data_IF_299736134964
#
_entry.id   IF_299736134964
#
_cell.length_a   1.000
_cell.length_b   1.000
_cell.length_c   1.000
_cell.angle_alpha   90.00
_cell.angle_beta   90.00
_cell.angle_gamma   90.00
#
_symmetry.space_group_name_H-M   'P 1'
#
loop_
_entity.id
_entity.type
_entity.pdbx_description
1 polymer ?
#
# COMPACT_ATOMS: atom_id res chain seq x y z
N UNK A 1 -17.50 10.23 -50.81
CA UNK A 1 -16.49 9.23 -51.00
C UNK A 1 -17.01 7.69 -51.52
N UNK A 2 -18.41 7.49 -51.89
CA UNK A 2 -18.75 6.55 -51.48
C UNK A 2 -19.17 5.38 -50.82
N UNK A 3 -18.39 5.35 -49.16
CA UNK A 3 -18.71 4.51 -48.14
C UNK A 3 -17.94 3.23 -48.18
N UNK A 4 -19.18 2.73 -47.80
CA UNK A 4 -18.99 1.00 -48.08
C UNK A 4 -18.29 0.85 -49.68
N UNK A 5 -19.00 1.32 -50.70
CA UNK A 5 -18.74 1.44 -52.32
C UNK A 5 -17.42 2.32 -52.42
N UNK A 6 -16.60 2.42 -51.61
CA UNK A 6 -15.12 3.20 -51.51
C UNK A 6 -13.95 1.55 -52.23
N UNK A 7 -12.68 2.27 -53.13
CA UNK A 7 -12.29 1.18 -52.97
C UNK A 7 -11.35 1.05 -51.41
N UNK A 8 -10.80 -0.10 -51.70
CA UNK A 8 -9.84 -0.57 -50.26
C UNK A 8 -9.36 -0.06 -50.07
N UNK A 9 -8.33 0.47 -50.98
CA UNK A 9 -6.87 0.98 -50.46
C UNK A 9 -6.87 2.21 -49.98
N UNK A 10 -7.87 3.37 -50.51
CA UNK A 10 -8.29 4.66 -50.12
C UNK A 10 -8.89 4.74 -48.41
N UNK A 11 -10.14 3.35 -48.67
CA UNK A 11 -10.58 3.16 -47.31
C UNK A 11 -10.17 2.77 -46.11
N UNK A 12 -8.86 1.79 -46.73
CA UNK A 12 -7.75 1.55 -45.52
C UNK A 12 -7.19 3.10 -45.17
N UNK A 13 -6.29 3.83 -45.97
CA UNK A 13 -5.64 4.98 -46.21
C UNK A 13 -7.01 5.93 -45.01
N UNK A 14 -7.87 6.02 -45.44
CA UNK A 14 -8.68 6.96 -44.46
C UNK A 14 -9.00 6.36 -43.33
N UNK A 15 -9.48 5.50 -42.87
CA UNK A 15 -9.45 4.47 -41.44
C UNK A 15 -7.98 4.79 -40.78
N UNK A 16 -7.14 4.71 -41.95
CA UNK A 16 -5.74 5.29 -40.74
C UNK A 16 -5.16 6.25 -40.41
N UNK A 17 -5.89 7.48 -41.27
CA UNK A 17 -5.91 8.68 -40.80
C UNK A 17 -6.92 9.01 -39.45
N UNK A 18 -8.06 8.26 -39.67
CA UNK A 18 -9.10 8.43 -38.44
C UNK A 18 -8.71 8.18 -37.47
N UNK A 19 -7.81 7.17 -36.94
CA UNK A 19 -7.53 6.53 -36.20
C UNK A 19 -5.78 7.27 -35.44
N UNK A 20 -5.14 8.18 -36.39
CA UNK A 20 -4.26 9.13 -36.14
C UNK A 20 -4.92 10.31 -35.61
N UNK A 21 -6.01 10.51 -36.31
CA UNK A 21 -6.99 11.74 -35.89
C UNK A 21 -7.91 11.72 -34.15
N UNK A 22 -7.98 10.15 -34.49
CA UNK A 22 -8.64 10.38 -32.55
C UNK A 22 -7.41 10.66 -31.71
N UNK A 23 -6.11 9.75 -31.97
CA UNK A 23 -5.38 9.50 -31.03
C UNK A 23 -4.69 11.30 -31.01
N UNK A 24 -4.77 12.16 -31.51
CA UNK A 24 -4.10 13.58 -31.94
C UNK A 24 -5.46 14.43 -30.69
N UNK A 25 -6.63 13.86 -30.82
CA UNK A 25 -7.82 14.20 -30.37
C UNK A 25 -8.03 13.87 -28.61
N UNK A 26 -7.39 12.87 -28.53
CA UNK A 26 -7.32 12.13 -27.37
C UNK A 26 -6.29 12.72 -26.46
N UNK A 27 -4.84 12.90 -27.03
CA UNK A 27 -3.44 13.53 -26.21
C UNK A 27 -4.03 15.06 -26.39
N UNK A 28 -5.08 15.81 -26.67
CA UNK A 28 -5.12 17.05 -26.75
C UNK A 28 -5.88 17.33 -25.71
N UNK A 29 -7.37 16.22 -25.42
CA UNK A 29 -8.04 16.38 -24.51
C UNK A 29 -6.76 16.25 -22.81
N UNK A 30 -6.31 15.65 -23.24
CA UNK A 30 -5.42 14.63 -22.04
C UNK A 30 -4.58 16.70 -21.13
N UNK A 31 -3.84 17.01 -22.68
CA UNK A 31 -3.30 18.07 -21.96
C UNK A 31 -3.95 19.53 -21.42
N UNK A 32 -5.48 19.18 -22.41
CA UNK A 32 -6.11 19.99 -21.36
C UNK A 32 -6.77 19.84 -20.41
N UNK A 33 -7.18 18.86 -19.89
CA UNK A 33 -7.37 18.27 -18.64
C UNK A 33 -6.43 18.60 -17.29
N UNK A 34 -5.01 18.10 -17.89
CA UNK A 34 -3.92 18.18 -16.72
C UNK A 34 -3.75 19.82 -16.56
N UNK A 35 -4.21 20.46 -17.50
CA UNK A 35 -4.31 22.29 -16.89
C UNK A 35 -5.05 22.48 -15.94
N UNK A 36 -6.43 21.66 -15.74
CA UNK A 36 -7.43 21.43 -14.40
C UNK A 36 -7.01 20.51 -13.28
N UNK A 37 -5.95 19.86 -13.51
CA UNK A 37 -5.19 18.92 -12.44
C UNK A 37 -4.99 19.40 -10.96
N UNK A 38 -4.23 20.63 -11.21
CA UNK A 38 -4.56 21.09 -10.13
C UNK A 38 -5.37 21.64 -9.23
N UNK A 39 -6.19 22.38 -10.06
CA UNK A 39 -7.84 22.67 -9.29
C UNK A 39 -8.17 21.85 -8.66
N UNK A 40 -8.31 20.60 -9.23
CA UNK A 40 -9.02 18.79 -8.99
C UNK A 40 -8.18 18.52 -7.75
N UNK A 41 -7.16 18.32 -7.44
CA UNK A 41 -6.49 18.09 -6.75
C UNK A 41 -6.34 19.02 -5.21
N UNK A 42 -6.87 20.72 -5.69
CA UNK A 42 -6.79 21.58 -4.49
C UNK A 42 -8.21 21.10 -3.30
N UNK A 43 -9.42 20.61 -4.87
CA UNK A 43 -10.69 20.29 -3.68
C UNK A 43 -10.78 19.11 -3.45
N UNK A 44 -10.18 18.11 -3.63
CA UNK A 44 -10.20 17.11 -3.29
C UNK A 44 -8.98 16.91 -2.18
N UNK A 45 -7.86 18.10 -1.86
CA UNK A 45 -7.13 18.12 -0.71
C UNK A 45 -8.47 18.25 0.70
N UNK A 46 -9.92 19.40 0.31
CA UNK A 46 -10.85 19.63 0.91
C UNK A 46 -11.50 18.57 1.45
N UNK A 47 -12.16 17.70 0.31
CA UNK A 47 -12.84 16.59 0.40
C UNK A 47 -12.49 15.85 1.59
N UNK A 48 -10.76 15.58 1.68
CA UNK A 48 -10.29 14.88 2.98
C UNK A 48 -10.50 15.50 3.79
N UNK A 49 -10.12 16.78 4.23
CA UNK A 49 -10.18 17.22 5.43
C UNK A 49 -11.69 17.23 6.03
N UNK A 50 -12.57 17.50 4.68
CA UNK A 50 -14.36 17.08 5.59
C UNK A 50 -14.22 15.88 5.80
N UNK A 51 -14.22 14.48 5.11
CA UNK A 51 -14.62 13.16 5.40
C UNK A 51 -13.65 13.05 6.45
N UNK A 52 -12.59 13.91 6.94
CA UNK A 52 -11.88 13.68 8.52
C UNK A 52 -12.45 13.89 9.68
N UNK A 53 -13.98 14.45 9.68
CA UNK A 53 -14.69 15.25 10.62
C UNK A 53 -15.61 13.83 10.57
N UNK A 54 -15.91 13.33 9.40
CA UNK A 54 -16.92 12.09 9.71
C UNK A 54 -16.28 11.25 10.73
N UNK A 55 -17.10 10.90 12.12
CA UNK A 55 -17.22 9.89 13.19
C UNK A 55 -18.00 9.18 13.58
N UNK A 56 -17.98 8.11 14.42
CA UNK A 56 -19.03 7.23 15.01
C UNK A 56 -19.17 6.27 14.08
N UNK A 57 -20.52 5.45 14.46
CA UNK A 57 -20.12 4.23 13.87
C UNK A 57 -21.27 3.93 12.02
N UNK A 58 -21.08 3.10 11.89
CA UNK A 58 -21.59 2.15 10.37
C UNK A 58 -22.71 3.10 10.48
N UNK A 59 -23.33 3.66 9.28
CA UNK A 59 -24.65 4.10 8.96
C UNK A 59 -25.01 3.57 7.66
N UNK A 60 -26.23 3.24 7.82
CA UNK A 60 -27.17 2.88 6.41
C UNK A 60 -27.04 3.90 5.28
N UNK A 61 -26.88 3.64 4.09
CA UNK A 61 -26.62 3.81 3.15
C UNK A 61 -27.65 5.08 2.57
N UNK A 62 -28.95 5.27 3.53
CA UNK A 62 -30.05 6.07 2.65
C UNK A 62 -29.64 7.20 4.19
N UNK A 63 -29.13 6.95 5.19
CA UNK A 63 -29.00 8.46 6.43
C UNK A 63 -27.48 9.42 5.81
N UNK A 64 -26.35 8.33 4.89
CA UNK A 64 -25.51 9.58 4.91
C UNK A 64 -25.76 10.62 3.45
N UNK A 65 -26.93 10.50 3.10
CA UNK A 65 -26.66 11.73 2.16
C UNK A 65 -26.71 13.08 1.87
N UNK A 66 -26.95 13.58 3.43
CA UNK A 66 -26.65 15.02 3.94
C UNK A 66 -24.93 14.50 4.05
N UNK A 67 -24.13 14.26 4.64
CA UNK A 67 -22.58 13.98 4.76
C UNK A 67 -22.52 13.32 3.64
N UNK A 68 -22.54 12.77 2.76
CA UNK A 68 -22.26 12.92 1.27
C UNK A 68 -21.95 14.47 0.38
N UNK A 69 -23.48 14.87 0.78
CA UNK A 69 -23.24 16.08 -0.14
C UNK A 69 -22.29 16.77 0.54
N UNK A 70 -22.11 17.22 1.85
CA UNK A 70 -21.03 17.83 2.69
C UNK A 70 -19.77 17.64 2.31
N UNK A 71 -19.57 16.17 2.19
CA UNK A 71 -18.06 16.14 1.52
C UNK A 71 -17.57 15.91 0.29
N UNK A 72 -18.66 16.18 -0.69
CA UNK A 72 -18.43 16.56 -2.40
C UNK A 72 -18.41 17.56 -2.68
N UNK A 73 -19.24 18.81 -1.74
CA UNK A 73 -19.03 19.81 -2.26
C UNK A 73 -18.30 20.95 -2.67
N UNK A 74 -17.24 20.82 -2.25
CA UNK A 74 -16.02 21.59 -3.08
C UNK A 74 -15.48 20.72 -4.24
N UNK A 75 -15.65 19.39 -4.82
CA UNK A 75 -15.04 18.91 -6.01
C UNK A 75 -16.39 19.36 -7.01
N UNK A 76 -17.98 18.54 -6.65
CA UNK A 76 -18.97 18.69 -7.39
C UNK A 76 -19.09 20.43 -7.89
N UNK A 77 -18.53 21.21 -7.21
CA UNK A 77 -19.20 22.88 -7.28
C UNK A 77 -18.69 23.28 -8.11
N UNK A 78 -16.82 22.35 -7.93
CA UNK A 78 -16.16 22.60 -9.59
C UNK A 78 -16.61 21.31 -11.02
N UNK A 79 -16.50 20.63 -10.56
CA UNK A 79 -17.42 20.00 -11.60
C UNK A 79 -18.40 20.15 -12.35
N UNK A 80 -19.50 20.81 -12.13
CA UNK A 80 -20.86 21.46 -12.24
C UNK A 80 -20.35 22.27 -13.28
N UNK A 81 -19.63 23.74 -12.70
CA UNK A 81 -19.41 25.16 -13.45
C UNK A 81 -18.30 24.61 -14.78
N UNK A 82 -17.12 23.23 -14.41
CA UNK A 82 -16.35 23.06 -15.26
C UNK A 82 -17.06 22.35 -16.64
N UNK A 83 -18.22 21.32 -16.31
CA UNK A 83 -19.02 20.72 -17.33
C UNK A 83 -20.33 20.89 -17.55
N UNK A 84 -20.71 21.92 -16.97
CA UNK A 84 -21.89 22.89 -17.45
C UNK A 84 -21.37 23.54 -18.84
N UNK A 85 -20.23 24.24 -18.46
CA UNK A 85 -19.20 25.49 -19.75
C UNK A 85 -18.42 24.41 -20.98
N UNK A 86 -18.10 23.12 -20.89
CA UNK A 86 -17.63 22.40 -21.10
C UNK A 86 -18.82 21.78 -22.10
N UNK A 87 -20.26 21.72 -21.67
CA UNK A 87 -21.05 21.22 -22.89
C UNK A 87 -21.43 22.07 -23.41
N UNK A 88 -21.39 23.32 -23.07
CA UNK A 88 -22.32 24.16 -24.15
C UNK A 88 -21.38 24.70 -25.16
N UNK A 89 -19.93 25.34 -24.31
CA UNK A 89 -19.12 25.27 -25.86
C UNK A 89 -18.12 24.01 -26.56
N UNK A 90 -18.45 22.98 -26.45
CA UNK A 90 -17.68 22.06 -27.24
C UNK A 90 -18.73 21.07 -28.23
N UNK A 91 -18.25 20.61 -29.28
CA UNK A 91 -18.99 19.69 -29.90
C UNK A 91 -19.21 18.01 -28.92
N UNK A 92 -20.02 17.78 -29.17
CA UNK A 92 -20.44 16.39 -28.67
C UNK A 92 -19.31 15.25 -28.48
N UNK A 93 -18.21 14.98 -29.64
CA UNK A 93 -17.22 14.34 -29.29
C UNK A 93 -16.30 14.41 -28.71
N UNK A 94 -16.14 15.91 -29.05
CA UNK A 94 -14.63 16.69 -28.39
C UNK A 94 -14.93 16.36 -26.60
N UNK A 95 -16.36 16.76 -26.62
CA UNK A 95 -16.94 16.77 -24.99
C UNK A 95 -16.25 15.40 -24.17
N UNK A 96 -16.60 14.53 -25.35
CA UNK A 96 -16.17 13.40 -24.92
C UNK A 96 -14.73 12.68 -24.14
N UNK A 97 -14.00 13.21 -24.86
CA UNK A 97 -12.74 12.97 -24.92
C UNK A 97 -12.55 13.81 -23.57
N UNK A 98 -12.89 15.13 -23.54
CA UNK A 98 -12.42 15.67 -22.16
C UNK A 98 -13.36 15.29 -20.79
N UNK A 99 -14.57 14.67 -21.00
CA UNK A 99 -15.44 14.08 -19.86
C UNK A 99 -14.70 12.38 -19.66
N UNK A 100 -14.00 12.21 -20.37
CA UNK A 100 -12.88 10.49 -20.18
C UNK A 100 -11.71 10.78 -19.07
N UNK A 101 -10.90 12.04 -19.78
CA UNK A 101 -9.79 12.56 -19.19
C UNK A 101 -10.55 12.85 -17.78
N UNK A 102 -11.23 13.75 -17.57
CA UNK A 102 -11.64 14.75 -16.88
C UNK A 102 -11.88 13.40 -15.60
N UNK A 103 -12.82 12.73 -16.03
CA UNK A 103 -13.24 11.41 -14.92
C UNK A 103 -11.93 10.90 -14.32
N UNK A 104 -10.65 10.36 -15.51
CA UNK A 104 -9.78 9.55 -14.96
C UNK A 104 -8.65 10.50 -13.71
N UNK A 105 -8.58 11.18 -14.07
CA UNK A 105 -7.87 12.57 -12.90
C UNK A 105 -8.95 12.35 -11.94
N UNK A 106 -9.78 12.88 -11.68
CA UNK A 106 -10.49 13.19 -10.67
C UNK A 106 -10.65 11.50 -9.87
N UNK A 107 -10.99 10.54 -10.37
CA UNK A 107 -10.83 9.17 -9.92
C UNK A 107 -9.42 8.71 -8.97
N UNK A 108 -8.00 9.37 -10.20
CA UNK A 108 -7.14 8.72 -9.53
C UNK A 108 -6.32 9.91 -8.60
N UNK A 109 -7.12 11.45 -8.02
CA UNK A 109 -6.37 11.79 -7.71
C UNK A 109 -7.46 11.40 -6.19
N UNK A 110 -8.67 11.29 -5.94
CA UNK A 110 -9.33 10.80 -5.51
C UNK A 110 -8.42 9.50 -4.15
N UNK A 111 -8.02 9.12 -5.19
CA UNK A 111 -7.35 7.22 -4.87
C UNK A 111 -5.82 8.04 -4.13
N UNK A 112 -4.75 8.66 -4.72
CA UNK A 112 -3.59 9.25 -4.52
C UNK A 112 -4.03 9.74 -3.55
N UNK A 113 -5.15 11.11 -2.75
CA UNK A 113 -4.87 11.97 -1.91
C UNK A 113 -5.97 12.01 -0.86
N UNK A 114 -7.19 10.80 -1.01
CA UNK A 114 -7.96 10.75 0.22
C UNK A 114 -7.64 9.40 0.58
N UNK A 115 -7.82 8.00 -0.59
CA UNK A 115 -7.93 7.22 -0.28
C UNK A 115 -6.62 6.27 0.13
N UNK A 116 -5.40 6.60 -0.52
CA UNK A 116 -4.29 6.08 -0.47
C UNK A 116 -3.52 6.73 1.19
N UNK A 117 -2.92 6.61 1.97
CA UNK A 117 -2.56 7.03 2.72
C UNK A 117 -1.66 7.73 3.08
N UNK A 118 -1.28 8.75 3.42
CA UNK A 118 -0.28 9.91 3.18
C UNK A 118 0.91 9.94 3.26
N UNK A 119 1.96 10.11 2.65
CA UNK A 119 3.28 10.04 2.25
C UNK A 119 4.32 10.57 3.90
N UNK A 120 3.95 11.93 4.69
CA UNK A 120 4.59 12.34 5.25
C UNK A 120 3.77 12.24 6.93
N UNK A 121 3.87 11.99 7.81
CA UNK A 121 3.19 11.79 9.02
C UNK A 121 4.70 11.47 10.16
N UNK A 122 4.59 11.53 10.91
CA UNK A 122 6.05 11.57 12.02
C UNK A 122 5.90 10.12 12.39
N UNK A 123 6.01 9.07 11.37
CA UNK A 123 6.20 7.81 11.94
C UNK A 123 7.46 7.94 12.92
N UNK A 124 7.40 7.77 13.97
CA UNK A 124 8.51 7.42 15.50
C UNK A 124 9.80 6.91 14.87
N UNK A 125 10.98 7.89 15.14
CA UNK A 125 12.48 8.12 14.31
C UNK A 125 12.72 6.88 13.76
N UNK A 126 12.57 5.14 14.38
CA UNK A 126 13.27 4.02 13.84
C UNK A 126 12.07 3.34 12.86
N UNK A 127 10.88 3.57 12.56
CA UNK A 127 10.56 3.08 11.14
C UNK A 127 9.79 4.18 10.18
N UNK A 128 10.74 5.29 9.61
CA UNK A 128 10.38 6.15 8.75
C UNK A 128 11.21 6.64 7.33
N UNK A 129 12.13 5.64 7.38
CA UNK A 129 12.81 6.02 6.09
C UNK A 129 12.15 5.32 4.70
N UNK A 130 11.81 4.24 4.73
CA UNK A 130 11.10 3.81 3.91
C UNK A 130 9.92 4.10 3.64
N UNK A 131 8.99 4.76 4.66
CA UNK A 131 7.64 4.60 4.26
C UNK A 131 7.65 6.18 3.93
N UNK A 132 8.37 7.02 4.10
CA UNK A 132 8.33 8.49 3.94
C UNK A 132 8.76 8.86 2.52
N UNK A 133 9.59 7.98 1.88
CA UNK A 133 9.98 8.23 0.80
C UNK A 133 9.42 7.62 -0.85
N UNK A 134 8.16 6.75 -0.32
CA UNK A 134 7.92 6.02 -1.68
C UNK A 134 6.30 6.60 -1.70
N UNK A 135 5.93 7.42 -3.16
CA UNK A 135 5.08 7.91 -3.54
C UNK A 135 4.11 6.27 -3.76
N UNK A 136 2.33 6.97 -3.39
CA UNK A 136 1.39 5.99 -3.66
C UNK A 136 1.52 5.99 -4.83
N UNK A 137 1.19 5.15 -5.71
CA UNK A 137 0.96 5.40 -7.59
C UNK A 137 -0.51 4.52 -7.33
N UNK A 138 -1.10 5.11 -8.25
CA UNK A 138 -2.52 4.41 -8.55
C UNK A 138 -1.94 3.03 -9.23
N UNK A 139 -1.04 3.08 -9.79
CA UNK A 139 -0.73 1.67 -10.29
C UNK A 139 0.16 0.48 -9.70
N UNK A 140 0.14 0.59 -8.20
CA UNK A 140 0.69 -0.34 -7.58
C UNK A 140 -0.58 -1.16 -6.92
N UNK A 141 -1.75 -0.22 -6.76
CA UNK A 141 -2.89 -0.73 -6.54
C UNK A 141 -3.76 -1.63 -7.73
N UNK A 142 -3.54 -1.05 -8.70
CA UNK A 142 -3.74 -1.67 -10.09
C UNK A 142 -3.35 -2.89 -10.26
N UNK A 143 -1.99 -3.01 -10.02
CA UNK A 143 -1.44 -3.99 -10.32
C UNK A 143 -1.60 -4.94 -9.11
N UNK A 144 -1.96 -4.73 -7.53
CA UNK A 144 -2.41 -5.56 -6.60
C UNK A 144 -4.05 -5.85 -6.81
N UNK A 145 -4.89 -5.06 -7.39
CA UNK A 145 -5.81 -5.77 -7.82
C UNK A 145 -5.96 -6.95 -9.09
N UNK A 146 -4.75 -6.74 -10.09
CA UNK A 146 -4.32 -7.43 -11.05
C UNK A 146 -4.32 -9.11 -10.50
N UNK A 147 -3.67 -8.87 -9.36
CA UNK A 147 -2.32 -10.20 -8.85
C UNK A 147 -3.71 -11.57 -7.82
N UNK A 148 -4.73 -10.14 -7.50
CA UNK A 148 -5.38 -11.03 -6.25
C UNK A 148 -6.53 -11.34 -7.36
N UNK A 149 -7.17 -10.96 -8.60
CA UNK A 149 -8.03 -11.19 -9.07
C UNK A 149 -7.93 -12.69 -10.27
N UNK A 150 -6.15 -12.38 -10.59
CA UNK A 150 -5.49 -13.86 -11.15
C UNK A 150 -5.79 -15.29 -9.70
N UNK A 151 -5.30 -15.01 -8.72
CA UNK A 151 -5.76 -16.10 -7.88
C UNK A 151 -6.92 -16.33 -7.81
N UNK A 152 -8.09 -15.69 -7.46
CA UNK A 152 -9.40 -16.04 -7.21
C UNK A 152 -9.80 -16.93 -8.71
N UNK A 153 -9.41 -16.49 -9.52
CA UNK A 153 -9.72 -17.42 -10.64
C UNK A 153 -9.42 -19.02 -11.08
N UNK A 154 -8.40 -19.37 -10.13
CA UNK A 154 -7.50 -20.28 -9.61
C UNK A 154 -8.05 -21.08 -8.80
N UNK A 155 -9.07 -20.55 -7.82
CA UNK A 155 -9.43 -20.94 -6.43
C UNK A 155 -11.22 -21.76 -6.32
N UNK A 156 -11.73 -21.00 -7.33
CA UNK A 156 -13.45 -21.32 -7.52
C UNK A 156 -14.31 -22.02 -8.46
N UNK A 157 -13.82 -23.58 -8.27
CA UNK A 157 -14.91 -24.56 -8.85
C UNK A 157 -15.76 -24.63 -7.49
N UNK A 158 -16.93 -24.38 -7.41
CA UNK A 158 -17.86 -24.77 -6.32
C UNK A 158 -19.31 -23.36 -6.04
N UNK A 159 -20.05 -24.06 -6.92
CA UNK A 159 -21.70 -23.50 -6.73
C UNK A 159 -22.37 -23.50 -5.57
N UNK A 160 -22.82 -22.66 -4.95
CA UNK A 160 -23.32 -22.23 -3.97
C UNK A 160 -24.64 -21.61 -4.05
N UNK A 161 -25.85 -21.58 -4.47
CA UNK A 161 -26.68 -20.62 -4.28
C UNK A 161 -27.70 -20.62 -2.78
N UNK A 162 -28.06 -19.36 -2.24
CA UNK A 162 -28.90 -19.31 -1.22
C UNK A 162 -29.78 -17.78 -1.44
N UNK A 163 -30.88 -17.55 -1.76
CA UNK A 163 -31.44 -16.64 -1.65
C UNK A 163 -32.56 -16.51 -0.07
N UNK A 164 -33.10 -15.82 0.12
CA UNK A 164 -34.36 -15.63 0.91
C UNK A 164 -34.34 -15.73 2.15
N UNK A 165 -35.22 -14.12 2.93
CA UNK A 165 -35.18 -14.48 4.94
C UNK A 165 -35.30 -12.92 4.72
N UNK A 166 -36.59 -12.94 4.66
CA UNK A 166 -36.97 -11.23 5.54
C UNK A 166 -37.95 -11.39 6.66
N UNK A 167 -37.70 -10.42 7.70
CA UNK A 167 -38.58 -10.16 9.37
C UNK A 167 -37.46 -9.78 10.09
N UNK A 168 -38.00 -8.63 10.77
CA UNK A 168 -39.65 -8.30 11.22
C UNK A 168 -39.23 -8.01 12.22
N UNK A 169 -39.64 -6.26 12.91
CA UNK A 169 -40.04 -6.18 14.37
C UNK A 169 -39.04 -4.99 14.71
N UNK A 170 -39.07 -3.82 15.16
CA UNK A 170 -40.50 -3.45 15.90
C UNK A 170 -39.90 -2.24 16.91
N UNK A 171 -40.24 -1.16 17.61
CA UNK A 171 -39.97 -0.09 18.97
C UNK A 171 -38.80 -0.22 18.99
N UNK A 172 -38.11 1.19 19.60
CA UNK A 172 -38.98 2.42 20.23
C UNK A 172 -38.39 3.57 20.38
N UNK A 173 -39.39 4.45 20.63
CA UNK A 173 -38.59 5.81 21.10
C UNK A 173 -37.53 6.67 21.51
N UNK A 174 -36.99 7.50 21.37
CA UNK A 174 -36.59 8.83 22.23
C UNK A 174 -35.19 9.45 21.78
N UNK A 175 -35.40 10.71 21.41
CA UNK A 175 -35.92 11.62 22.23
C UNK A 175 -34.51 12.54 22.62
N UNK A 176 -34.17 13.66 22.05
CA UNK A 176 -33.20 14.23 22.81
C UNK A 176 -32.01 15.35 21.79
N UNK A 177 -33.01 16.97 21.88
CA UNK A 177 -31.83 17.55 21.69
C UNK A 177 -30.76 18.15 20.61
N UNK A 178 -31.39 18.96 20.30
CA UNK A 178 -30.77 19.92 19.12
C UNK A 178 -29.65 20.94 19.95
N UNK A 179 -28.81 21.15 18.83
CA UNK A 179 -27.72 22.82 19.02
C UNK A 179 -26.90 22.34 17.23
N UNK A 180 -27.04 23.09 16.64
CA UNK A 180 -26.99 24.88 16.23
C UNK A 180 -25.08 24.54 16.15
N UNK A 181 -24.61 24.77 15.23
CA UNK A 181 -23.18 25.22 14.74
C UNK A 181 -23.00 25.43 13.46
N UNK A 182 -23.03 26.98 13.34
CA UNK A 182 -23.14 27.47 11.62
C UNK A 182 -21.68 28.11 12.28
N UNK A 183 -21.03 27.59 11.14
CA UNK A 183 -19.11 28.62 11.44
C UNK A 183 -18.61 28.17 9.86
N UNK A 184 -18.17 28.85 8.77
CA UNK A 184 -17.71 28.70 7.58
C UNK A 184 -15.93 28.95 7.76
N UNK A 185 -15.60 28.38 7.22
CA UNK A 185 -14.18 28.07 7.56
C UNK A 185 -13.45 29.04 6.27
N UNK A 186 -12.74 29.61 6.64
CA UNK A 186 -11.72 30.76 5.82
C UNK A 186 -10.78 31.00 6.36
N UNK A 187 -9.54 29.77 6.30
CA UNK A 187 -8.47 30.30 7.04
C UNK A 187 -7.54 29.00 6.14
N UNK A 188 -6.69 29.25 5.35
CA UNK A 188 -5.53 28.62 4.74
C UNK A 188 -4.78 27.79 5.75
N UNK A 189 -4.40 28.31 6.94
CA UNK A 189 -3.39 28.07 8.20
C UNK A 189 -4.45 26.90 8.55
N UNK A 190 -5.62 26.88 9.12
CA UNK A 190 -6.45 25.76 9.56
C UNK A 190 -6.55 24.80 8.57
N UNK A 191 -6.58 24.70 6.97
CA UNK A 191 -6.69 23.85 6.49
C UNK A 191 -4.99 23.04 6.53
N UNK A 192 -4.42 23.79 6.54
CA UNK A 192 -2.43 23.56 6.76
C UNK A 192 -2.91 22.37 8.03
N UNK A 193 -2.80 22.84 9.06
CA UNK A 193 -2.65 22.33 10.27
C UNK A 193 -3.73 20.92 10.27
N UNK A 194 -4.94 21.19 9.72
CA UNK A 194 -6.10 19.78 9.73
C UNK A 194 -5.40 19.10 8.88
N UNK A 195 -4.82 19.59 7.83
CA UNK A 195 -4.10 18.21 7.05
C UNK A 195 -2.84 17.81 7.37
N UNK A 196 -2.42 18.29 8.19
CA UNK A 196 -1.40 18.16 9.15
C UNK A 196 -1.32 16.99 9.83
N UNK A 197 -2.40 17.40 10.40
CA UNK A 197 -2.77 16.45 11.52
C UNK A 197 -3.68 15.02 11.39
N UNK A 198 -4.60 15.10 9.92
CA UNK A 198 -5.21 14.28 8.89
C UNK A 198 -4.21 12.85 8.64
N UNK A 199 -2.47 13.41 8.67
CA UNK A 199 -1.51 12.62 8.18
C UNK A 199 -1.54 11.41 8.82
N UNK A 200 -2.23 11.36 9.76
CA UNK A 200 -1.54 10.02 10.43
C UNK A 200 -2.82 9.03 10.80
N UNK A 201 -4.11 9.29 10.30
CA UNK A 201 -5.64 8.74 10.50
C UNK A 201 -5.72 7.08 9.27
N UNK A 202 -6.18 6.79 9.74
CA UNK A 202 -6.51 5.62 8.56
C UNK A 202 -7.77 6.00 8.16
N UNK A 203 -8.44 5.84 7.19
CA UNK A 203 -9.82 5.58 6.72
C UNK A 203 -10.18 4.74 7.75
N UNK A 204 -11.66 5.46 8.66
CA UNK A 204 -12.61 4.11 8.99
C UNK A 204 -13.29 3.85 8.18
N UNK A 205 -14.30 2.49 8.68
CA UNK A 205 -15.36 1.40 7.53
C UNK A 205 -16.26 2.88 7.50
N UNK A 206 -16.67 3.48 8.11
CA UNK A 206 -17.56 4.75 7.88
C UNK A 206 -16.99 5.36 6.86
N UNK A 207 -16.41 6.20 6.83
CA UNK A 207 -15.56 7.17 5.83
C UNK A 207 -15.06 5.98 4.73
N UNK A 208 -14.47 5.05 4.44
CA UNK A 208 -15.17 4.08 3.27
C UNK A 208 -15.91 4.16 3.00
N UNK A 209 -17.56 3.54 3.54
CA UNK A 209 -18.54 3.31 3.03
C UNK A 209 -19.50 4.69 2.39
N UNK A 210 -18.94 6.30 3.21
CA UNK A 210 -19.45 7.17 2.62
C UNK A 210 -19.02 7.47 1.45
N UNK A 211 -17.29 7.13 1.23
CA UNK A 211 -16.96 7.14 -0.33
C UNK A 211 -17.29 6.35 -1.34
N UNK A 212 -17.63 4.88 -0.90
CA UNK A 212 -18.37 4.54 -1.70
C UNK A 212 -19.58 5.13 -2.32
N UNK A 213 -20.53 5.68 -1.70
CA UNK A 213 -21.82 6.72 -1.92
C UNK A 213 -21.49 7.61 -2.46
N UNK A 214 -20.43 8.23 -2.09
CA UNK A 214 -19.96 9.45 -3.02
C UNK A 214 -19.81 9.66 -4.40
N UNK A 215 -19.06 8.04 -4.41
CA UNK A 215 -18.31 7.61 -5.97
C UNK A 215 -19.88 7.71 -6.84
N UNK A 216 -21.00 7.19 -6.27
CA UNK A 216 -21.53 6.94 -7.05
C UNK A 216 -22.63 8.41 -7.50
N UNK A 217 -22.43 8.97 -6.29
CA UNK A 217 -23.10 10.98 -6.68
C UNK A 217 -21.87 11.58 -8.09
N UNK A 218 -20.65 10.98 -7.95
CA UNK A 218 -19.77 11.67 -8.85
C UNK A 218 -19.94 10.59 -10.29
N UNK A 219 -20.05 9.94 -10.73
CA UNK A 219 -20.55 9.29 -11.68
C UNK A 219 -21.92 9.60 -12.66
N UNK A 220 -22.91 10.25 -11.56
CA UNK A 220 -23.95 10.49 -11.87
C UNK A 220 -23.81 11.87 -12.45
N UNK A 221 -22.94 12.82 -11.98
CA UNK A 221 -22.86 14.17 -12.38
C UNK A 221 -21.91 13.81 -13.78
N UNK A 222 -20.89 12.96 -13.63
CA UNK A 222 -20.48 12.55 -15.00
C UNK A 222 -21.26 11.99 -15.98
N UNK A 223 -22.30 10.87 -16.10
CA UNK A 223 -23.02 10.62 -16.51
C UNK A 223 -24.09 11.79 -17.15
N UNK A 224 -24.71 12.49 -16.40
CA UNK A 224 -25.86 13.91 -16.44
C UNK A 224 -26.95 13.55 -17.48
N UNK A 225 -27.47 12.14 -16.83
CA UNK A 225 -29.03 11.77 -17.34
C UNK A 225 -28.45 11.35 -18.65
N UNK A 226 -27.60 11.62 -19.10
CA UNK A 226 -27.17 9.97 -20.76
C UNK A 226 -26.53 11.29 -21.75
N UNK A 227 -26.38 12.60 -21.04
CA UNK A 227 -25.65 13.63 -21.94
C UNK A 227 -24.18 13.86 -21.86
N UNK A 228 -23.79 12.69 -20.75
CA UNK A 228 -22.49 12.82 -20.43
C UNK A 228 -21.50 11.34 -21.09
N UNK A 229 -20.82 10.78 -19.59
CA UNK A 229 -20.62 9.46 -20.48
C UNK A 229 -21.61 8.33 -19.82
N UNK A 230 -21.30 7.11 -20.86
CA UNK A 230 -22.24 5.92 -20.37
C UNK A 230 -21.87 5.24 -19.15
N UNK A 231 -22.95 4.63 -18.58
CA UNK A 231 -23.26 4.02 -17.46
C UNK A 231 -22.02 2.88 -17.52
N UNK A 232 -22.08 1.93 -18.51
CA UNK A 232 -20.73 0.83 -19.03
C UNK A 232 -19.02 1.26 -19.01
N UNK A 233 -19.05 2.75 -19.33
CA UNK A 233 -18.10 2.86 -19.13
C UNK A 233 -16.97 3.38 -17.69
N UNK A 234 -18.23 3.36 -16.45
CA UNK A 234 -17.53 3.62 -15.44
C UNK A 234 -17.23 2.44 -15.23
N UNK A 235 -17.95 1.22 -15.00
CA UNK A 235 -17.99 -0.25 -14.82
C UNK A 235 -16.38 -0.61 -15.28
N UNK A 236 -15.87 -0.60 -16.67
CA UNK A 236 -15.14 -0.74 -17.28
C UNK A 236 -13.91 0.32 -16.74
N UNK A 237 -13.56 1.01 -15.90
CA UNK A 237 -12.76 2.15 -15.75
C UNK A 237 -11.64 1.76 -14.91
N UNK A 238 -10.31 1.60 -15.30
CA UNK A 238 -9.57 0.80 -14.57
C UNK A 238 -9.05 1.46 -13.43
N UNK A 239 -9.72 3.03 -13.23
CA UNK A 239 -8.84 3.96 -12.38
C UNK A 239 -9.96 3.71 -11.40
N UNK A 240 -11.46 3.36 -11.54
CA UNK A 240 -12.75 3.29 -10.80
C UNK A 240 -12.45 2.19 -10.00
N UNK A 241 -12.23 1.13 -10.26
CA UNK A 241 -11.67 -0.47 -10.40
C UNK A 241 -10.82 -0.45 -9.20
N UNK A 242 -9.23 0.10 -9.68
CA UNK A 242 -8.20 0.81 -8.26
C UNK A 242 -8.43 1.16 -7.67
N UNK A 243 -9.31 2.04 -7.38
CA UNK A 243 -9.91 3.09 -6.62
C UNK A 243 -10.86 1.87 -4.97
N UNK A 244 -11.55 1.67 -6.38
CA UNK A 244 -12.74 0.43 -5.07
C UNK A 244 -12.06 -0.30 -4.55
N UNK A 245 -11.15 -1.03 -5.13
CA UNK A 245 -10.16 -2.15 -4.98
C UNK A 245 -8.93 -1.47 -3.07
N UNK A 246 -8.83 -0.13 -3.19
CA UNK A 246 -8.18 0.40 -2.31
C UNK A 246 -8.77 0.52 -1.37
N UNK A 247 -10.03 1.17 -1.35
CA UNK A 247 -11.27 0.95 -0.43
C UNK A 247 -11.48 -0.18 -0.02
N UNK A 248 -11.69 -1.63 -0.36
CA UNK A 248 -11.51 -2.29 -0.23
C UNK A 248 -10.49 -3.09 1.18
N UNK A 249 -9.27 -2.31 0.80
CA UNK A 249 -7.98 -2.92 1.64
C UNK A 249 -7.93 -2.49 2.90
N UNK A 250 -8.91 -1.48 3.39
CA UNK A 250 -9.12 -1.05 4.55
C UNK A 250 -10.32 -1.76 5.26
N UNK A 251 -10.89 -2.37 4.72
CA UNK A 251 -11.89 -3.41 5.36
C UNK A 251 -11.62 -5.21 5.61
N UNK A 252 -10.08 -5.52 4.67
CA UNK A 252 -9.80 -6.55 5.29
C UNK A 252 -8.92 -6.84 6.53
N UNK A 253 -8.90 -8.27 6.85
CA UNK A 253 -8.36 -8.43 8.31
C UNK A 253 -6.80 -8.42 8.17
N UNK A 254 -5.80 -8.13 9.13
CA UNK A 254 -4.78 -8.23 8.80
C UNK A 254 -4.05 -9.19 8.71
N UNK A 255 -4.80 -10.31 8.82
CA UNK A 255 -4.16 -11.85 8.18
C UNK A 255 -4.45 -11.89 6.91
N UNK A 256 -5.30 -11.34 6.22
CA UNK A 256 -5.61 -11.27 4.70
C UNK A 256 -4.79 -10.28 4.10
N UNK A 257 -4.41 -8.79 4.82
CA UNK A 257 -3.41 -7.91 4.37
C UNK A 257 -2.05 -8.33 4.54
N UNK A 258 -1.65 -9.12 5.59
CA UNK A 258 -0.17 -10.47 5.42
C UNK A 258 -0.16 -11.32 4.08
N UNK A 259 -1.01 -12.25 4.44
CA UNK A 259 -1.37 -12.74 3.09
C UNK A 259 -0.81 -12.45 1.50
N UNK A 260 -1.83 -11.04 1.69
CA UNK A 260 -1.82 -10.67 0.77
C UNK A 260 -0.28 -10.25 -0.03
N UNK A 261 0.46 -9.64 1.42
CA UNK A 261 1.57 -9.02 1.25
C UNK A 261 3.00 -10.12 0.63
N UNK A 262 2.96 -10.83 1.34
CA UNK A 262 3.83 -12.17 1.44
C UNK A 262 3.41 -13.02 -0.36
N UNK A 263 2.38 -13.21 -1.01
CA UNK A 263 2.07 -13.57 -1.75
C UNK A 263 2.49 -12.45 -3.32
N UNK A 264 2.53 -11.48 -3.03
CA UNK A 264 2.62 -10.16 -4.26
C UNK A 264 4.10 -9.84 -3.97
N UNK A 265 4.65 -9.60 -3.18
CA UNK A 265 6.30 -9.71 -2.84
C UNK A 265 7.28 -10.60 -2.97
N UNK A 266 7.59 -11.20 -4.25
CA UNK A 266 8.65 -12.33 -4.37
C UNK A 266 9.62 -11.89 -4.91
N UNK A 267 10.17 -10.59 -4.46
CA UNK A 267 11.38 -10.17 -5.11
C UNK A 267 12.33 -9.10 -3.95
N UNK A 268 12.30 -9.66 -2.55
CA UNK A 268 12.08 -8.84 -1.31
C UNK A 268 13.94 -8.84 -1.46
N UNK A 269 14.65 -9.27 -2.16
CA UNK A 269 16.26 -9.65 -2.01
C UNK A 269 16.98 -9.19 -3.05
N UNK A 270 16.04 -8.13 -3.96
CA UNK A 270 17.25 -7.53 -5.19
C UNK A 270 17.81 -6.28 -4.11
N UNK A 271 17.81 -5.65 -3.15
CA UNK A 271 19.07 -4.59 -2.60
C UNK A 271 19.86 -5.36 -1.90
N UNK A 272 19.49 -6.72 -1.43
CA UNK A 272 20.68 -8.20 -1.09
C UNK A 272 21.51 -8.26 -2.01
N UNK A 273 21.19 -8.55 -3.42
CA UNK A 273 22.08 -8.59 -4.30
C UNK A 273 23.05 -7.94 -4.72
N UNK A 274 22.41 -6.44 -4.98
CA UNK A 274 23.26 -4.95 -5.59
C UNK A 274 24.00 -4.59 -4.25
N UNK A 275 23.77 -4.68 -2.75
CA UNK A 275 24.57 -4.20 -1.24
C UNK A 275 24.40 -5.63 -0.65
N UNK A 276 25.12 -6.79 -0.79
CA UNK A 276 25.22 -7.62 0.17
C UNK A 276 26.01 -7.09 1.29
N UNK A 277 25.59 -7.55 2.72
CA UNK A 277 26.55 -7.22 3.63
C UNK A 277 26.75 -8.73 4.21
N UNK A 278 26.33 -9.65 3.61
CA UNK A 278 26.74 -11.40 4.36
C UNK A 278 25.55 -12.07 3.83
N UNK A 279 25.69 -13.20 4.46
CA UNK A 279 24.91 -14.68 3.64
C UNK A 279 24.89 -15.32 4.75
N UNK A 280 23.80 -15.92 4.82
CA UNK A 280 23.00 -16.70 6.20
C UNK A 280 22.76 -18.37 5.62
N UNK A 281 23.75 -19.18 5.50
CA UNK A 281 23.45 -20.45 5.45
C UNK A 281 22.62 -21.18 6.09
N UNK A 282 21.41 -21.82 5.61
CA UNK A 282 20.14 -22.42 6.64
C UNK A 282 19.46 -23.40 5.70
N UNK A 283 19.35 -24.64 6.77
CA UNK A 283 18.39 -25.71 6.21
C UNK A 283 17.10 -25.55 6.62
N UNK A 284 16.23 -26.16 6.15
CA UNK A 284 14.48 -25.42 6.65
C UNK A 284 13.96 -26.91 5.68
N UNK A 285 13.25 -27.67 6.85
CA UNK A 285 12.61 -28.66 6.50
C UNK A 285 11.12 -28.44 7.14
N UNK A 286 10.00 -29.19 5.98
CA UNK A 286 8.60 -29.04 6.63
C UNK A 286 8.27 -30.42 6.82
N UNK A 287 7.61 -30.38 8.10
CA UNK A 287 6.93 -31.51 8.52
C UNK A 287 5.42 -31.13 9.15
N UNK A 288 4.62 -32.24 8.23
CA UNK A 288 3.28 -32.05 8.67
C UNK A 288 3.12 -33.37 9.10
N UNK A 289 2.57 -32.97 11.02
CA UNK A 289 2.04 -34.23 11.30
C UNK A 289 0.94 -34.89 11.17
N UNK A 290 1.13 -36.27 10.67
CA UNK A 290 -0.50 -37.03 10.24
C UNK A 290 -1.82 -36.80 10.54
N UNK A 291 -1.75 -36.29 12.06
CA UNK A 291 -2.92 -36.29 13.11
C UNK A 291 -3.83 -35.09 13.36
N UNK A 292 -2.59 -34.10 13.37
CA UNK A 292 -3.20 -33.29 14.31
C UNK A 292 -3.27 -31.91 12.81
N UNK A 293 -2.38 -32.22 11.65
CA UNK A 293 -2.72 -30.92 10.99
C UNK A 293 -1.57 -29.84 11.28
N UNK A 294 -1.18 -30.25 12.10
CA UNK A 294 -0.14 -28.97 12.58
C UNK A 294 1.31 -29.15 11.45
N UNK A 295 1.51 -28.16 11.01
CA UNK A 295 3.08 -27.71 10.24
C UNK A 295 4.16 -27.46 11.28
N UNK A 296 5.09 -28.23 11.51
CA UNK A 296 6.17 -27.83 11.95
C UNK A 296 6.93 -27.66 11.36
N UNK A 297 7.48 -26.18 11.45
CA UNK A 297 9.07 -25.69 10.51
C UNK A 297 10.22 -26.09 11.53
N UNK A 298 11.10 -26.74 10.95
CA UNK A 298 12.59 -26.89 11.68
C UNK A 298 13.28 -26.53 10.58
N UNK A 299 13.69 -24.92 11.12
CA UNK A 299 14.81 -24.03 10.72
C UNK A 299 16.32 -24.16 11.55
N UNK A 300 17.63 -25.07 10.68
CA UNK A 300 18.77 -24.99 11.33
C UNK A 300 19.88 -23.91 10.35
N UNK A 301 20.50 -23.11 11.68
CA UNK A 301 21.02 -22.25 11.29
C UNK A 301 22.59 -22.47 11.09
N UNK A 302 23.22 -22.57 9.97
CA UNK A 302 24.50 -23.32 10.27
C UNK A 302 25.48 -22.39 10.43
N UNK A 303 25.71 -21.58 9.72
CA UNK A 303 26.87 -20.47 9.97
C UNK A 303 25.91 -18.77 8.97
N UNK A 304 26.90 -18.31 9.15
CA UNK A 304 26.94 -16.90 8.12
C UNK A 304 28.14 -16.79 7.69
N UNK A 305 28.38 -15.97 6.43
CA UNK A 305 29.65 -15.57 6.18
C UNK A 305 29.70 -14.03 5.41
N UNK A 306 30.98 -13.46 4.84
CA UNK A 306 31.29 -12.11 4.65
C UNK A 306 30.31 -11.67 5.17
N UNK A 307 30.19 -11.51 6.50
CA UNK A 307 29.28 -10.20 7.03
C UNK A 307 30.15 -8.74 7.26
N UNK A 308 29.82 -7.76 6.49
CA UNK A 308 30.47 -6.52 6.56
C UNK A 308 29.86 -5.77 7.93
N UNK A 309 30.16 -5.87 8.39
CA UNK A 309 30.00 -5.15 9.67
C UNK A 309 31.36 -3.95 10.49
N UNK A 310 31.32 -2.93 10.86
CA UNK A 310 32.28 -2.02 11.42
C UNK A 310 32.34 -2.21 12.66
N UNK A 311 32.69 -2.21 13.80
CA UNK A 311 32.46 -2.08 14.92
C UNK A 311 32.82 -0.53 15.81
N UNK A 312 32.40 0.09 16.20
CA UNK A 312 32.32 1.84 16.00
C UNK A 312 32.66 1.63 17.62
N UNK A 313 33.94 1.92 17.48
CA UNK A 313 34.79 1.68 19.38
C UNK A 313 35.87 0.79 19.67
N UNK A 314 35.81 0.83 20.77
CA UNK A 314 36.35 -0.13 21.43
C UNK A 314 35.67 -1.93 21.32
N UNK A 315 34.66 -1.98 20.99
CA UNK A 315 33.70 -2.99 21.41
C UNK A 315 34.63 -3.99 20.46
N UNK A 316 33.64 -5.52 21.22
CA UNK A 316 34.06 -7.03 20.03
C UNK A 316 32.81 -6.86 19.26
N UNK A 317 32.97 -7.66 17.99
CA UNK A 317 31.63 -7.99 17.19
C UNK A 317 30.90 -8.99 17.60
N UNK A 318 29.70 -9.02 17.86
CA UNK A 318 29.14 -10.50 18.95
C UNK A 318 27.99 -10.14 17.85
N UNK A 319 27.90 -11.62 16.90
CA UNK A 319 27.03 -11.37 15.57
C UNK A 319 26.25 -12.57 16.67
N UNK A 320 24.48 -12.68 16.52
CA UNK A 320 23.82 -14.02 16.24
C UNK A 320 22.94 -13.60 15.05
N UNK A 321 22.14 -14.54 15.16
CA UNK A 321 20.69 -14.68 14.19
C UNK A 321 19.68 -15.02 14.15
N UNK A 322 18.71 -13.90 14.70
CA UNK A 322 17.13 -13.71 15.02
C UNK A 322 16.69 -14.42 13.65
N UNK A 323 15.94 -15.47 14.14
CA UNK A 323 14.75 -15.79 12.86
C UNK A 323 13.64 -15.59 13.86
N UNK A 324 12.68 -14.88 12.65
CA UNK A 324 11.18 -14.50 12.51
C UNK A 324 10.21 -15.60 11.98
N UNK A 325 9.32 -16.08 12.40
CA UNK A 325 8.14 -16.60 11.35
C UNK A 325 7.39 -15.39 11.14
N UNK A 326 7.08 -15.09 9.86
CA UNK A 326 6.14 -13.81 9.36
C UNK A 326 5.04 -14.53 8.66
N UNK A 327 3.75 -14.01 8.68
CA UNK A 327 2.59 -14.83 8.09
C UNK A 327 1.26 -14.43 8.91
N UNK A 328 0.17 -15.29 8.35
CA UNK A 328 -0.98 -14.70 9.27
C UNK A 328 -0.54 -15.77 10.53
N UNK A 329 -2.13 -15.71 10.69
CA UNK A 329 -2.69 -16.54 12.21
C UNK A 329 -1.64 -16.31 13.25
N UNK A 330 -0.73 -16.13 13.58
CA UNK A 330 0.20 -16.01 14.41
C UNK A 330 0.45 -15.45 15.88
N UNK A 331 -0.70 -14.72 16.19
CA UNK A 331 -1.06 -14.30 17.28
C UNK A 331 -0.59 -14.84 18.51
N UNK A 332 -0.67 -16.12 18.56
CA UNK A 332 -0.33 -17.01 20.15
C UNK A 332 0.59 -17.90 19.82
N UNK A 333 1.41 -18.05 19.09
CA UNK A 333 2.20 -18.99 18.03
C UNK A 333 3.99 -17.70 18.73
N UNK A 334 4.49 -18.97 18.85
CA UNK A 334 6.15 -18.43 19.19
C UNK A 334 6.58 -18.14 17.51
N UNK A 335 6.95 -16.33 17.43
CA UNK A 335 7.34 -16.46 16.07
C UNK A 335 8.82 -15.50 16.14
N UNK A 336 9.69 -15.78 17.31
CA UNK A 336 10.97 -15.45 17.39
C UNK A 336 11.62 -16.32 17.69
N UNK A 337 13.06 -16.79 17.46
CA UNK A 337 14.18 -17.30 17.97
C UNK A 337 15.40 -17.18 17.75
N UNK A 338 16.03 -17.07 18.42
CA UNK A 338 17.79 -16.61 18.32
C UNK A 338 18.93 -17.63 18.82
N UNK A 339 19.49 -17.17 17.78
CA UNK A 339 21.02 -18.03 17.93
C UNK A 339 21.74 -17.80 19.11
N UNK A 340 22.59 -18.59 19.79
CA UNK A 340 23.90 -18.06 20.58
C UNK A 340 24.58 -17.27 19.74
N UNK A 341 25.17 -15.99 20.54
CA UNK A 341 25.85 -14.65 19.91
C UNK A 341 27.56 -15.63 19.76
N UNK A 342 28.20 -15.46 19.13
CA UNK A 342 29.55 -15.41 18.60
C UNK A 342 30.25 -14.33 18.97
N UNK A 343 31.95 -14.43 19.57
CA UNK A 343 32.78 -13.67 19.75
C UNK A 343 33.29 -13.66 18.91
N UNK A 344 33.92 -11.66 18.17
CA UNK A 344 34.78 -11.70 17.31
C UNK A 344 35.26 -12.20 16.19
N UNK A 345 33.53 -12.62 15.15
CA UNK A 345 33.78 -13.49 13.86
C UNK A 345 33.25 -12.39 13.07
N UNK A 346 33.40 -12.99 11.60
CA UNK A 346 32.72 -11.91 9.87
C UNK A 346 32.17 -13.15 9.52
N UNK A 347 32.81 -14.79 10.40
CA UNK A 347 31.78 -16.08 9.31
C UNK A 347 31.41 -17.15 10.74
N UNK A 348 30.37 -16.85 11.52
CA UNK A 348 30.28 -17.33 12.67
C UNK A 348 29.92 -19.09 12.16
N UNK A 349 30.28 -19.91 13.30
CA UNK A 349 29.60 -20.67 12.86
C UNK A 349 28.12 -21.31 14.57
N UNK A 350 27.14 -21.79 13.52
CA UNK A 350 26.05 -21.80 14.81
C UNK A 350 25.94 -23.12 15.54
N UNK A 351 25.94 -23.72 13.75
CA UNK A 351 24.80 -25.35 13.77
C UNK A 351 23.68 -25.24 14.98
N UNK A 352 22.70 -24.25 14.84
CA UNK A 352 21.18 -24.69 16.67
C UNK A 352 20.57 -24.80 15.20
N UNK A 353 19.64 -25.38 15.79
CA UNK A 353 18.16 -25.87 15.27
C UNK A 353 16.80 -25.17 15.83
N UNK A 354 16.13 -24.81 15.78
CA UNK A 354 15.15 -23.66 16.06
C UNK A 354 13.91 -24.40 15.00
N UNK A 355 12.79 -24.42 16.48
CA UNK A 355 11.49 -24.82 15.44
C UNK A 355 10.29 -24.17 15.52
N UNK A 356 9.65 -23.74 14.54
CA UNK A 356 8.43 -22.81 14.52
C UNK A 356 7.12 -23.66 14.13
N UNK A 357 6.16 -23.49 14.49
CA UNK A 357 4.75 -24.07 14.37
C UNK A 357 3.87 -23.66 13.82
N UNK A 358 3.10 -23.66 12.88
CA UNK A 358 1.90 -23.22 11.81
C UNK A 358 0.95 -24.29 12.45
N UNK A 359 -0.97 -23.25 12.39
CA UNK A 359 -1.53 -24.05 13.15
C UNK A 359 -2.22 -24.75 11.74
N UNK A 360 -3.39 -25.15 11.58
CA UNK A 360 -4.09 -25.97 10.92
C UNK A 360 -4.57 -25.14 9.90
N UNK A 361 -5.15 -23.69 9.77
CA UNK A 361 -5.56 -22.80 9.38
C UNK A 361 -4.50 -21.81 8.53
N UNK A 362 -3.23 -22.15 8.68
CA UNK A 362 -1.89 -21.80 7.95
C UNK A 362 -1.35 -22.56 6.82
N UNK A 363 -1.39 -21.75 5.84
CA UNK A 363 -1.12 -22.59 4.18
C UNK A 363 0.69 -22.15 4.12
N UNK A 364 1.34 -22.75 4.43
CA UNK A 364 3.22 -22.39 4.41
C UNK A 364 3.30 -21.13 2.67
N UNK A 365 2.98 -21.18 2.15
CA UNK A 365 2.87 -20.28 0.88
C UNK A 365 2.78 -19.24 1.11
N UNK A 366 1.70 -18.93 2.03
CA UNK A 366 1.70 -17.85 2.74
C UNK A 366 2.34 -17.38 3.91
N UNK A 367 3.71 -17.95 4.46
CA UNK A 367 4.35 -17.13 5.43
C UNK A 367 6.26 -17.59 4.80
N UNK A 368 6.88 -16.49 5.64
CA UNK A 368 8.30 -16.49 5.15
C UNK A 368 9.16 -16.09 6.26
N UNK A 369 9.96 -16.74 6.48
CA UNK A 369 11.40 -17.13 7.27
C UNK A 369 12.20 -15.51 7.50
N UNK A 370 12.22 -14.51 8.43
CA UNK A 370 12.87 -13.36 8.27
C UNK A 370 14.12 -13.79 9.08
N UNK A 371 15.47 -13.62 8.44
CA UNK A 371 16.51 -13.35 9.17
C UNK A 371 17.29 -12.30 9.40
N UNK A 372 17.62 -11.65 10.81
CA UNK A 372 18.11 -10.99 11.00
C UNK A 372 19.80 -11.36 11.72
N UNK A 373 20.76 -10.79 11.14
CA UNK A 373 22.01 -10.34 11.88
C UNK A 373 22.12 -9.85 12.67
N UNK A 374 22.53 -9.53 13.87
CA UNK A 374 22.73 -8.68 14.65
C UNK A 374 23.73 -8.67 15.52
N UNK A 375 24.20 -7.58 15.98
CA UNK A 375 25.48 -7.15 16.60
C UNK A 375 25.45 -7.14 18.55
N UNK A 376 25.23 -8.04 18.54
CA UNK A 376 25.42 -7.71 20.60
C UNK A 376 25.06 -7.08 21.18
N UNK A 377 25.00 -6.10 21.78
CA UNK A 377 25.61 -4.71 22.34
C UNK A 377 24.64 -4.96 23.87
N UNK A 378 26.13 -4.66 24.95
CA UNK A 378 26.19 -5.10 26.35
C UNK A 378 25.33 -3.41 26.57
N UNK A 379 24.20 -3.30 27.51
CA UNK A 379 23.50 -2.27 27.66
C UNK A 379 22.91 -1.13 26.55
N UNK A 380 22.68 -1.69 25.56
CA UNK A 380 22.17 -1.04 24.11
C UNK A 380 21.59 -1.82 23.36
N UNK A 381 20.37 -1.49 22.36
CA UNK A 381 19.83 -2.12 21.73
C UNK A 381 20.67 -2.81 20.61
N UNK A 382 20.45 -4.26 20.15
CA UNK A 382 21.44 -4.99 19.43
C UNK A 382 21.54 -3.77 17.69
N UNK A 383 22.45 -4.17 17.33
CA UNK A 383 22.10 -3.28 16.08
C UNK A 383 21.97 -4.25 14.74
N UNK A 384 21.31 -3.75 14.05
CA UNK A 384 21.12 -5.12 12.57
C UNK A 384 22.41 -4.71 11.95
N UNK A 385 23.03 -6.32 11.56
CA UNK A 385 24.15 -6.21 10.25
C UNK A 385 23.64 -6.24 9.10
N UNK A 386 22.40 -7.08 9.13
CA UNK A 386 22.23 -7.58 7.57
C UNK A 386 20.52 -8.63 8.08
N UNK A 387 19.53 -7.80 6.76
CA UNK A 387 18.08 -9.15 7.11
C UNK A 387 18.37 -9.66 5.79
N UNK A 388 17.97 -10.59 5.51
CA UNK A 388 17.23 -11.48 4.45
C UNK A 388 15.96 -12.24 4.54
N UNK A 389 15.36 -12.81 4.21
CA UNK A 389 14.45 -13.58 3.66
C UNK A 389 14.11 -15.18 2.74
N UNK A 390 13.25 -15.63 3.26
CA UNK A 390 13.26 -16.91 2.65
C UNK A 390 11.47 -17.43 2.97
N UNK A 391 10.82 -17.59 1.25
CA UNK A 391 9.74 -17.71 1.54
C UNK A 391 9.40 -19.48 1.54
N UNK A 392 8.58 -19.49 2.61
CA UNK A 392 8.31 -21.55 2.98
C UNK A 392 7.68 -21.94 1.36
N UNK A 393 6.86 -20.98 0.57
CA UNK A 393 6.14 -21.54 -0.74
C UNK A 393 7.71 -22.39 -1.86
N UNK A 394 8.78 -21.68 -1.14
CA UNK A 394 9.87 -22.59 -2.36
C UNK A 394 10.43 -23.82 -1.55
N UNK A 395 10.38 -23.59 -0.17
CA UNK A 395 10.76 -25.17 0.52
C UNK A 395 9.58 -26.12 0.53
N UNK A 396 8.11 -25.67 0.33
CA UNK A 396 7.24 -26.79 0.00
C UNK A 396 7.29 -27.38 -0.88
N UNK A 397 8.32 -27.19 -2.07
CA UNK A 397 8.39 -28.07 -3.61
C UNK A 397 9.25 -29.05 -3.39
N UNK A 398 10.13 -28.93 -2.22
CA UNK A 398 11.41 -30.05 -2.37
C UNK A 398 11.13 -30.56 -0.77
N UNK A 399 10.72 -30.13 0.04
CA UNK A 399 10.40 -30.76 1.92
C UNK A 399 11.47 -30.56 2.63
N UNK A 400 12.72 -30.39 2.00
CA UNK A 400 14.19 -29.83 2.84
C UNK A 400 14.82 -29.18 1.83
N UNK A 401 15.14 -27.97 2.23
CA UNK A 401 15.39 -26.95 1.32
C UNK A 401 16.61 -26.71 2.29
N UNK A 402 18.01 -26.64 1.92
CA UNK A 402 19.00 -25.81 1.91
C UNK A 402 19.49 -24.88 1.30
N UNK A 403 19.66 -23.56 1.33
CA UNK A 403 20.18 -22.45 0.97
C UNK A 403 21.11 -21.30 1.62
N UNK A 404 21.66 -20.51 0.79
CA UNK A 404 22.28 -19.27 1.75
C UNK A 404 21.40 -18.05 1.15
N UNK A 405 21.12 -17.67 2.44
CA UNK A 405 19.90 -16.48 2.60
C UNK A 405 20.73 -14.86 2.48
N UNK A 406 20.87 -14.15 1.06
CA UNK A 406 21.14 -13.27 1.08
C UNK A 406 20.97 -12.20 1.92
N UNK A 407 22.22 -11.52 2.56
CA UNK A 407 21.43 -10.15 3.60
C UNK A 407 21.52 -8.87 3.15
N UNK A 408 20.74 -8.46 2.96
CA UNK A 408 20.83 -7.04 2.22
C UNK A 408 20.82 -5.88 3.46
N UNK A 409 21.42 -4.39 3.39
CA UNK A 409 20.89 -3.67 4.58
C UNK A 409 19.41 -3.21 4.62
N UNK A 410 18.44 -3.82 4.30
CA UNK A 410 17.46 -2.98 4.18
C UNK A 410 16.91 -4.38 2.79
N UNK A 411 14.99 -4.55 2.93
CA UNK A 411 14.49 -5.51 2.41
C UNK A 411 13.59 -4.43 0.80
N UNK A 412 13.95 -5.16 -0.13
CA UNK A 412 13.05 -4.40 -1.08
C UNK A 412 11.31 -4.69 -0.86
N UNK A 413 10.72 -3.48 -1.32
CA UNK A 413 9.71 -3.92 -1.13
C UNK A 413 8.91 -2.93 -2.09
N UNK A 414 8.03 -3.25 -3.06
CA UNK A 414 7.26 -2.83 -4.30
C UNK A 414 6.32 -1.71 -3.73
N UNK A 415 5.73 -1.34 -4.64
CA UNK A 415 4.37 0.26 -4.33
C UNK A 415 3.76 -0.68 -3.85
N UNK A 416 3.34 -1.70 -4.25
CA UNK A 416 2.33 -2.58 -3.82
C UNK A 416 2.27 -3.13 -2.38
N UNK A 417 3.45 -3.87 -2.07
CA UNK A 417 3.76 -3.92 -0.52
C UNK A 417 4.02 -2.62 0.70
N UNK A 418 4.18 -1.93 -0.26
CA UNK A 418 4.05 0.02 0.61
C UNK A 418 3.01 0.22 1.02
N UNK A 419 1.84 -0.39 0.16
CA UNK A 419 0.63 0.31 -0.03
C UNK A 419 0.05 -0.54 1.44
N UNK A 420 0.13 -1.68 1.33
CA UNK A 420 -0.07 -2.82 2.55
C UNK A 420 0.31 -2.41 3.70
N UNK A 421 2.20 -2.54 3.91
CA UNK A 421 2.55 -1.81 5.21
C UNK A 421 1.88 -0.32 5.87
N UNK A 422 1.50 0.37 4.77
CA UNK A 422 1.01 1.53 5.43
C UNK A 422 0.02 1.40 5.97
N UNK A 423 -1.07 0.32 5.10
CA UNK A 423 -2.51 0.36 6.18
C UNK A 423 -2.35 -0.43 7.01
N UNK A 424 -1.38 -0.75 7.34
CA UNK A 424 -1.03 -2.13 8.18
C UNK A 424 -0.74 -1.23 9.41
N UNK A 425 0.02 -0.33 8.79
CA UNK A 425 0.88 0.53 9.98
C UNK A 425 -0.19 1.02 10.56
N UNK A 426 -1.07 1.78 10.48
CA UNK A 426 -2.46 2.79 10.81
C UNK A 426 -3.40 1.97 11.98
N UNK A 427 -2.95 0.10 12.15
CA UNK A 427 -3.65 -0.83 12.67
C UNK A 427 -3.17 -0.59 14.71
N UNK A 428 -3.42 0.68 15.05
CA UNK A 428 -2.46 0.75 16.35
C UNK A 428 -2.75 0.05 17.43
N UNK A 429 -3.89 -0.90 17.15
CA UNK A 429 -4.38 -1.86 18.75
C UNK A 429 -4.06 -3.26 18.21
N UNK A 430 -3.14 -3.76 16.97
CA UNK A 430 -2.91 -4.54 16.35
C UNK A 430 -1.44 -4.96 16.53
N UNK A 431 -1.14 -5.89 17.20
CA UNK A 431 0.23 -6.18 17.44
C UNK A 431 0.61 -6.98 16.58
N UNK A 432 -0.18 -7.39 15.74
CA UNK A 432 0.71 -8.52 14.82
C UNK A 432 0.69 -7.21 13.74
N UNK A 433 -0.42 -6.88 13.68
CA UNK A 433 -0.15 -5.83 12.19
C UNK A 433 1.16 -4.85 13.14
N UNK A 434 1.52 -4.26 13.87
CA UNK A 434 2.44 -3.79 14.20
C UNK A 434 3.96 -4.36 14.03
N UNK A 435 3.94 -5.40 14.71
CA UNK A 435 5.20 -6.55 14.39
C UNK A 435 5.62 -6.70 13.03
N UNK A 436 4.53 -6.90 12.47
CA UNK A 436 4.65 -6.95 10.86
C UNK A 436 5.51 -5.79 10.05
N UNK A 437 4.64 -4.81 10.20
CA UNK A 437 5.45 -3.07 9.47
C UNK A 437 6.85 -3.21 10.49
N UNK A 438 7.11 -3.46 11.74
CA UNK A 438 8.19 -2.96 12.28
C UNK A 438 9.30 -3.99 11.44
N UNK A 439 9.49 -5.19 11.16
CA UNK A 439 9.86 -5.98 10.54
C UNK A 439 10.48 -6.04 9.21
N UNK A 440 9.53 -5.35 8.57
CA UNK A 440 9.54 -4.68 7.18
C UNK A 440 10.16 -3.46 6.97
N UNK A 441 9.93 -2.90 7.49
CA UNK A 441 10.51 -1.31 7.98
C UNK A 441 12.20 -1.53 8.20
N UNK A 442 12.69 -2.50 9.16
CA UNK A 442 13.57 -2.97 9.72
C UNK A 442 14.95 -2.44 8.86
N UNK A 443 16.09 -1.55 9.27
CA UNK A 443 16.85 -1.67 8.46
C UNK A 443 18.37 -1.28 8.96
N UNK A 444 19.71 -2.00 8.71
CA UNK A 444 20.57 -1.50 8.53
C UNK A 444 21.01 -0.12 8.93
N UNK A 445 21.12 0.49 10.35
CA UNK A 445 21.53 2.66 10.36
C UNK A 445 23.24 2.12 10.48
N UNK A 446 23.78 3.00 9.69
CA UNK A 446 25.21 3.39 9.36
C UNK A 446 25.80 4.37 11.10
N UNK A 447 26.10 4.15 11.99
CA UNK A 447 26.34 5.15 12.75
C UNK A 447 27.16 6.22 12.67
N UNK A 448 27.01 7.40 12.25
CA UNK A 448 27.68 8.58 11.73
C UNK A 448 28.91 8.51 11.72
N UNK A 449 29.38 8.07 10.79
CA UNK A 449 30.80 8.61 10.24
C UNK A 449 31.41 10.22 9.74
N UNK A 450 30.54 10.99 9.17
CA UNK A 450 30.14 11.70 8.51
C UNK A 450 30.23 12.98 9.73
N UNK A 451 30.88 13.49 10.43
CA UNK A 451 31.10 14.15 11.41
C UNK A 451 32.55 14.99 11.13
N UNK A 452 33.53 14.66 10.80
CA UNK A 452 35.05 14.97 10.34
C UNK A 452 35.90 15.21 8.93
N UNK A 453 34.72 15.45 7.79
CA UNK A 453 35.43 15.48 6.62
C UNK A 453 34.50 16.99 6.35
N UNK A 454 33.92 17.73 6.98
CA UNK A 454 33.40 19.54 6.58
C UNK A 454 33.86 20.18 7.33
N UNK A 455 35.07 19.87 8.09
CA UNK A 455 35.94 21.14 9.20
C UNK A 455 37.28 21.43 8.36
N UNK A 456 37.58 20.82 7.02
CA UNK A 456 38.83 20.75 6.63
C UNK A 456 38.82 22.00 5.44
N UNK A 457 37.83 22.49 5.07
CA UNK A 457 37.65 23.39 4.15
C UNK A 457 37.25 25.08 4.22
N UNK A 458 37.20 25.11 5.34
CA UNK A 458 37.21 27.09 5.56
C UNK A 458 38.18 27.93 6.87
N UNK A 459 39.52 27.25 6.56
CA UNK A 459 40.17 28.27 7.73
C UNK A 459 41.34 28.07 6.99
N UNK A 460 41.65 28.70 5.61
CA UNK A 460 42.62 29.31 5.07
C UNK A 460 42.50 30.60 4.26
N UNK A 461 41.35 31.69 4.78
CA UNK A 461 41.27 32.92 3.82
C UNK A 461 41.17 34.52 4.94
N UNK A 462 41.59 33.86 6.37
CA UNK A 462 41.68 35.32 6.95
C UNK A 462 43.25 35.29 8.11
N UNK A 463 44.25 35.81 7.65
CA UNK A 463 45.32 36.42 8.27
C UNK A 463 46.65 36.38 7.03
N UNK A 464 46.72 38.08 6.89
CA UNK A 464 48.29 38.59 6.21
C UNK A 464 48.08 39.72 5.30
N UNK A 465 47.29 40.93 6.22
CA UNK A 465 47.84 42.23 6.35
C UNK A 465 49.15 42.29 7.50
#
# INVERSE_FOLDING_TARGET
>A
MGGAQLDPDSNRVLNSLQKKLNTVLDRLSGQFVASLESGIQEQMSRLGVLLAKIKGPQQQRSQMGGEVDMVLEPLMNLLERSLQRYAQQCEKTVLKYILKELWKITIISMEKQVVLPPLGGSLSSSTAPLLKHALPSAKGVTKLMLQHTTHLKEGSGGGGNIGGGISGGGGNVGGGGGSGLRGGMHSVKEMMDAARDNSERSLTPRQCGLLDVALDAIKECFHAGGQGLKKSFFEKSPELQSLKYALSLYTQTTEQLIRTFISTQKQQDLPSQDQPVGEVSVQVDLFNHPHTGEQKITVKVIAANDLRWQITGSGTFKPFVEVHLVGPHLADKKRKMATKSQSNTWTPKFNETMHFFIGNEGEPEHYELMFQVKDYCFAREDRIVGVGVLQLSQVLEQGSYACWVQLGRRLFIDETGLILLRILSQRQNDEIAKEFVRLKTECRYETEGQGLANSASSQRLVAGR
#
